data_IF_450132296815
#
_entry.id   IF_450132296815
#
_cell.length_a   1.000
_cell.length_b   1.000
_cell.length_c   1.000
_cell.angle_alpha   90.00
_cell.angle_beta   90.00
_cell.angle_gamma   90.00
#
_symmetry.space_group_name_H-M   'P 1'
#
loop_
_entity.id
_entity.type
_entity.pdbx_description
1 polymer ?
#
# COMPACT_ATOMS: atom_id res chain seq x y z
N UNK A 1 -22.64 1.98 -12.54
CA UNK A 1 -23.06 1.01 -11.30
C UNK A 1 -24.74 0.64 -11.17
N UNK A 2 -24.81 -0.57 -10.67
CA UNK A 2 -25.81 -1.85 -10.81
C UNK A 2 -26.20 -2.80 -10.75
N UNK A 3 -26.49 -3.49 -10.19
CA UNK A 3 -26.78 -5.44 -9.64
C UNK A 3 -25.67 -5.39 -8.85
N UNK A 4 -24.53 -6.17 -9.25
CA UNK A 4 -23.53 -6.51 -8.65
C UNK A 4 -22.42 -5.87 -9.20
N UNK A 5 -22.24 -4.41 -9.86
CA UNK A 5 -21.18 -3.49 -10.05
C UNK A 5 -21.58 -2.50 -9.38
N UNK A 6 -20.39 -2.56 -8.16
CA UNK A 6 -20.17 -1.16 -7.63
C UNK A 6 -19.46 0.05 -8.14
N UNK A 7 -19.49 1.14 -7.38
CA UNK A 7 -18.47 2.13 -7.58
C UNK A 7 -17.21 1.58 -6.85
N UNK A 8 -16.26 2.22 -8.06
CA UNK A 8 -14.61 1.57 -7.60
C UNK A 8 -14.31 3.66 -7.71
N UNK A 9 -14.75 4.52 -7.98
CA UNK A 9 -14.42 5.66 -7.68
C UNK A 9 -12.69 5.98 -7.00
N UNK A 10 -13.73 5.81 -5.72
CA UNK A 10 -12.62 6.49 -4.46
C UNK A 10 -11.47 5.40 -4.49
N UNK A 11 -11.48 4.15 -4.69
CA UNK A 11 -11.15 3.10 -4.19
C UNK A 11 -9.54 3.45 -5.38
N UNK A 12 -9.95 3.96 -6.85
CA UNK A 12 -8.67 4.03 -7.73
C UNK A 12 -8.24 5.54 -7.57
N UNK A 13 -9.30 6.07 -6.80
CA UNK A 13 -8.28 7.81 -6.52
C UNK A 13 -7.58 7.77 -5.05
N UNK A 14 -8.01 6.72 -4.79
CA UNK A 14 -7.00 6.13 -3.11
C UNK A 14 -5.51 5.88 -3.73
N UNK A 15 -6.03 4.79 -4.38
CA UNK A 15 -4.42 4.07 -5.16
C UNK A 15 -3.87 4.78 -6.12
N UNK A 16 -4.04 5.92 -6.65
CA UNK A 16 -3.62 7.08 -7.55
C UNK A 16 -3.03 7.89 -6.42
N UNK A 17 -3.88 8.04 -5.09
CA UNK A 17 -2.85 9.12 -4.69
C UNK A 17 -1.65 8.44 -3.13
N UNK A 18 -1.18 7.55 -3.39
CA UNK A 18 0.07 6.83 -3.23
C UNK A 18 1.25 6.60 -4.15
N UNK A 19 0.95 7.45 -5.72
CA UNK A 19 1.77 8.15 -6.41
C UNK A 19 2.76 6.62 -7.31
N UNK A 20 1.91 5.46 -7.58
CA UNK A 20 2.37 3.91 -7.29
C UNK A 20 3.35 3.51 -8.87
N UNK A 21 4.11 4.77 -8.56
CA UNK A 21 4.69 4.40 -10.13
C UNK A 21 6.59 4.59 -9.13
N UNK A 22 7.56 3.98 -9.71
CA UNK A 22 8.81 3.96 -9.62
C UNK A 22 9.69 5.88 -9.25
N UNK A 23 10.07 6.83 -8.39
CA UNK A 23 10.15 7.60 -7.95
C UNK A 23 11.98 7.85 -7.83
N UNK A 24 12.59 8.25 -8.62
CA UNK A 24 14.08 8.92 -8.35
C UNK A 24 14.47 10.36 -8.79
N UNK A 25 15.28 10.56 -8.18
CA UNK A 25 16.47 12.10 -8.61
C UNK A 25 17.77 11.32 -9.12
N UNK A 26 18.03 10.85 -8.97
CA UNK A 26 19.16 10.04 -9.49
C UNK A 26 18.90 10.17 -11.04
N UNK A 27 20.29 10.19 -11.78
CA UNK A 27 19.71 10.46 -13.03
C UNK A 27 19.12 8.82 -13.80
N UNK A 28 18.34 8.59 -14.55
CA UNK A 28 18.32 7.28 -15.44
C UNK A 28 19.69 6.60 -16.11
N UNK A 29 19.98 5.41 -15.37
CA UNK A 29 21.09 5.03 -16.14
C UNK A 29 21.23 4.33 -17.68
N UNK A 30 22.28 4.20 -18.09
CA UNK A 30 22.63 4.18 -19.32
C UNK A 30 22.14 2.63 -19.56
N UNK A 31 21.63 1.83 -18.83
CA UNK A 31 21.51 0.27 -18.84
C UNK A 31 19.95 0.44 -17.59
N UNK A 32 19.96 -1.04 -17.06
CA UNK A 32 18.56 -1.48 -16.21
C UNK A 32 19.31 -0.53 -14.72
N UNK A 33 17.74 -0.27 -13.89
CA UNK A 33 18.21 -0.13 -12.35
C UNK A 33 18.89 -1.28 -11.70
N UNK A 34 19.91 -1.67 -11.14
CA UNK A 34 20.62 -2.93 -10.04
C UNK A 34 19.21 -2.91 -9.38
N UNK A 35 18.91 -3.91 -9.22
CA UNK A 35 18.26 -4.48 -8.29
C UNK A 35 19.22 -6.03 -7.26
N UNK A 36 19.56 -6.18 -5.87
CA UNK A 36 19.69 -7.50 -5.90
C UNK A 36 19.17 -8.47 -5.89
N UNK A 37 19.09 -9.76 -5.92
CA UNK A 37 17.85 -10.60 -5.48
C UNK A 37 17.11 -10.65 -4.50
N UNK A 38 17.95 -10.25 -3.07
CA UNK A 38 17.64 -10.19 -1.84
C UNK A 38 16.59 -8.84 -1.16
N UNK A 39 16.72 -7.78 -2.48
CA UNK A 39 16.20 -6.91 -2.29
C UNK A 39 14.51 -6.93 -2.67
N UNK A 40 14.80 -7.48 -4.28
CA UNK A 40 13.77 -8.01 -5.39
C UNK A 40 12.96 -8.99 -4.83
N UNK A 41 13.12 -10.08 -3.84
CA UNK A 41 12.89 -11.04 -3.14
C UNK A 41 11.74 -10.05 -2.28
N UNK A 42 11.86 -9.12 -1.40
CA UNK A 42 11.34 -8.14 -0.25
C UNK A 42 10.23 -7.57 -0.95
N UNK A 43 9.77 -8.10 -2.60
CA UNK A 43 8.65 -7.41 -3.18
C UNK A 43 7.59 -8.31 -3.26
N UNK A 44 8.10 -9.57 -3.28
CA UNK A 44 7.11 -10.78 -3.24
C UNK A 44 5.72 -10.58 -2.15
N UNK A 45 4.34 -11.00 -2.39
CA UNK A 45 3.18 -10.97 -1.88
C UNK A 45 2.72 -9.68 -1.44
N UNK A 46 3.67 -8.46 -2.33
CA UNK A 46 3.37 -7.21 -2.81
C UNK A 46 3.02 -7.00 -4.20
N UNK A 47 3.25 -7.04 -4.70
CA UNK A 47 3.47 -6.59 -6.36
C UNK A 47 1.67 -7.85 -7.31
N UNK A 48 1.60 -8.79 -6.64
CA UNK A 48 0.82 -9.81 -7.14
C UNK A 48 -0.66 -9.16 -6.44
N UNK A 49 -0.43 -8.33 -6.24
CA UNK A 49 -2.02 -7.50 -5.65
C UNK A 49 -3.05 -7.44 -7.08
N UNK A 50 -3.92 -7.99 -7.26
CA UNK A 50 -4.91 -7.82 -8.62
C UNK A 50 -5.33 -6.44 -8.36
N UNK A 51 -5.94 -5.30 -6.90
CA UNK A 51 -6.66 -4.56 -7.54
C UNK A 51 -7.77 -4.85 -7.07
N UNK A 52 -8.18 -5.81 -6.73
CA UNK A 52 -9.94 -6.40 -6.64
C UNK A 52 -10.75 -6.32 -5.36
N UNK A 53 -10.16 -5.24 -4.52
CA UNK A 53 -10.68 -4.54 -3.31
C UNK A 53 -11.76 -5.65 -2.25
N UNK A 54 -11.39 -6.65 -2.64
CA UNK A 54 -11.59 -7.98 -1.60
C UNK A 54 -11.48 -7.61 -0.10
N UNK A 55 -10.05 -6.98 -0.11
CA UNK A 55 -9.42 -7.42 1.46
C UNK A 55 -10.16 -5.57 1.85
N UNK A 56 -10.57 -4.38 0.82
CA UNK A 56 -10.38 -3.29 1.58
C UNK A 56 -12.60 -3.54 1.86
N UNK A 57 -13.05 -4.50 0.90
CA UNK A 57 -14.53 -4.29 1.19
C UNK A 57 -14.72 -4.92 2.41
N UNK A 58 -14.05 -5.92 3.16
CA UNK A 58 -14.08 -6.96 4.15
C UNK A 58 -13.49 -6.04 5.36
N UNK A 59 -12.72 -4.70 5.42
CA UNK A 59 -12.24 -4.14 6.24
C UNK A 59 -13.62 -2.95 7.13
N UNK A 60 -14.00 -3.52 8.57
CA UNK A 60 -14.81 -2.93 9.07
C UNK A 60 -14.47 -1.08 9.25
N UNK A 61 -12.99 -0.99 9.40
CA UNK A 61 -12.66 0.26 9.22
C UNK A 61 -12.54 1.04 8.14
N UNK A 62 -12.69 0.37 6.87
CA UNK A 62 -12.92 1.07 5.58
C UNK A 62 -14.27 1.21 5.66
N UNK A 63 -15.71 0.28 5.81
CA UNK A 63 -16.49 0.99 5.89
C UNK A 63 -17.36 1.91 6.52
N UNK A 64 -16.73 2.24 7.84
CA UNK A 64 -16.87 3.81 8.33
C UNK A 64 -16.22 4.73 8.28
N UNK A 65 -14.87 4.71 7.39
CA UNK A 65 -13.96 5.49 7.36
C UNK A 65 -13.29 5.45 6.18
N UNK A 66 -13.67 5.19 4.73
CA UNK A 66 -13.44 4.62 3.90
C UNK A 66 -12.99 6.06 2.66
N UNK A 67 -13.44 7.27 3.14
CA UNK A 67 -13.32 8.54 2.09
C UNK A 67 -12.28 9.01 3.10
N UNK A 68 -11.69 8.54 4.31
CA UNK A 68 -10.37 9.11 4.40
C UNK A 68 -8.98 8.16 4.79
N UNK A 69 -9.84 7.04 5.23
CA UNK A 69 -8.82 5.53 5.72
C UNK A 69 -8.68 5.37 4.31
N UNK A 70 -7.22 4.87 3.86
CA UNK A 70 -7.07 4.48 2.10
C UNK A 70 -6.95 2.53 2.27
N UNK A 71 -7.26 2.22 3.05
CA UNK A 71 -7.54 1.22 3.44
C UNK A 71 -6.73 -0.44 2.85
N UNK A 72 -6.59 -1.15 3.22
CA UNK A 72 -5.57 -2.52 2.87
C UNK A 72 -5.06 -2.49 1.35
N UNK A 73 -5.92 -2.55 0.37
CA UNK A 73 -5.40 -2.39 -0.58
C UNK A 73 -4.03 -1.89 -0.92
N UNK A 74 -4.60 -0.42 -0.63
CA UNK A 74 -3.96 0.89 -1.56
C UNK A 74 -2.60 0.96 -0.20
N UNK A 75 -2.69 1.00 0.86
CA UNK A 75 -1.49 0.24 2.09
C UNK A 75 -0.48 -0.62 1.57
N UNK A 76 -0.99 -1.67 1.45
CA UNK A 76 -0.37 -3.06 0.77
C UNK A 76 0.43 -2.68 -0.62
N UNK A 77 0.15 -1.43 -1.13
CA UNK A 77 0.49 -1.14 -2.83
C UNK A 77 1.60 0.10 -2.16
N UNK A 78 1.15 0.84 -1.16
CA UNK A 78 1.96 1.62 -0.87
C UNK A 78 3.36 1.46 -0.10
N UNK A 79 3.20 0.31 0.71
CA UNK A 79 4.58 -0.46 1.18
C UNK A 79 5.06 -1.31 0.13
N UNK A 80 4.53 -1.52 -0.81
CA UNK A 80 5.44 -2.40 -2.28
C UNK A 80 6.04 -1.14 -2.73
N UNK A 81 6.15 0.14 -2.85
CA UNK A 81 6.80 1.38 -3.20
C UNK A 81 7.73 1.70 -2.49
N UNK A 82 7.37 2.02 -0.90
CA UNK A 82 8.00 2.10 0.30
C UNK A 82 9.31 1.34 0.86
N UNK A 83 9.49 -0.22 0.11
CA UNK A 83 10.45 -1.05 0.15
C UNK A 83 11.07 -1.33 -0.95
N UNK A 84 10.90 -1.44 -2.04
CA UNK A 84 11.73 -0.93 -3.48
C UNK A 84 12.96 -0.46 -3.54
N UNK A 85 13.93 -0.95 -3.54
CA UNK A 85 15.68 -0.25 -3.12
C UNK A 85 15.73 0.35 -4.87
N UNK A 86 14.79 0.94 -5.29
CA UNK A 86 15.46 1.39 -6.67
C UNK A 86 14.43 3.15 -6.16
N UNK A 87 13.44 3.27 -5.38
CA UNK A 87 12.16 4.26 -5.31
C UNK A 87 13.29 5.18 -3.84
N UNK A 88 13.61 6.27 -4.18
CA UNK A 88 14.17 7.22 -3.73
C UNK A 88 13.43 8.30 -2.82
N UNK A 89 12.41 8.16 -3.37
CA UNK A 89 11.16 9.09 -2.36
C UNK A 89 10.44 8.36 -1.15
N UNK A 90 11.07 7.34 -0.29
CA UNK A 90 11.07 7.04 0.78
C UNK A 90 10.13 7.82 2.09
N UNK A 91 10.46 8.94 2.07
CA UNK A 91 10.31 9.88 3.04
C UNK A 91 9.36 10.70 2.40
N UNK A 92 9.14 10.99 1.23
CA UNK A 92 7.82 11.83 0.63
C UNK A 92 6.46 10.78 0.69
N UNK A 93 6.69 9.72 0.91
CA UNK A 93 5.75 8.56 0.71
C UNK A 93 4.97 8.46 2.20
N UNK A 94 5.87 8.18 3.24
CA UNK A 94 5.92 8.51 3.99
C UNK A 94 5.27 9.35 4.93
N UNK A 95 5.47 10.86 4.63
CA UNK A 95 5.13 12.10 4.75
C UNK A 95 3.66 12.13 4.12
N UNK A 96 3.23 11.70 2.76
CA UNK A 96 1.90 11.39 2.37
C UNK A 96 1.34 10.58 3.67
N UNK A 97 1.78 9.63 4.19
CA UNK A 97 0.66 8.40 4.99
C UNK A 97 0.98 9.06 6.59
N UNK A 98 1.81 10.22 6.74
CA UNK A 98 1.69 10.50 8.28
C UNK A 98 0.09 11.39 8.48
N UNK A 99 -1.11 10.53 8.84
CA UNK A 99 -2.06 11.66 8.94
C UNK A 99 -3.25 10.46 9.69
N UNK A 100 -3.49 11.01 10.58
CA UNK A 100 -4.48 10.24 11.46
C UNK A 100 -5.41 9.76 10.73
N UNK A 101 -5.73 9.89 9.74
CA UNK A 101 -6.98 9.12 9.17
C UNK A 101 -5.93 7.73 7.91
N UNK A 102 -5.19 8.20 6.88
CA UNK A 102 -5.17 7.55 6.21
C UNK A 102 -4.11 5.96 6.61
N UNK A 103 -3.43 6.02 7.19
CA UNK A 103 -2.98 4.45 7.87
C UNK A 103 -3.58 4.03 9.55
N UNK A 104 -3.57 5.06 10.06
CA UNK A 104 -4.06 4.56 11.78
C UNK A 104 -5.01 3.94 12.23
N UNK A 105 -6.06 3.99 11.17
CA UNK A 105 -7.30 3.74 10.78
C UNK A 105 -7.45 2.05 10.67
N UNK A 106 -6.30 1.27 10.70
CA UNK A 106 -6.48 -0.22 10.71
C UNK A 106 -6.15 0.00 12.51
N UNK A 107 -6.77 -0.93 12.83
CA UNK A 107 -7.33 -1.75 13.75
C UNK A 107 -7.08 -2.63 14.29
N UNK A 108 -5.98 -3.64 13.36
CA UNK A 108 -5.34 -4.88 12.90
C UNK A 108 -6.99 -6.08 13.22
N UNK A 109 -7.57 -5.29 12.74
CA UNK A 109 -8.91 -6.60 12.42
C UNK A 109 -8.80 -8.04 11.99
N UNK A 110 -7.77 -8.02 10.84
CA UNK A 110 -7.04 -9.29 10.33
C UNK A 110 -8.33 -9.52 9.13
N UNK A 111 -9.31 -9.10 8.95
CA UNK A 111 -10.01 -9.82 7.53
C UNK A 111 -9.43 -9.63 6.26
N UNK A 112 -8.50 -8.73 6.33
CA UNK A 112 -8.03 -8.10 4.97
C UNK A 112 -6.69 -9.06 4.54
N UNK A 113 -6.28 -9.87 5.43
CA UNK A 113 -5.59 -11.36 5.12
C UNK A 113 -5.86 -12.61 4.85
N UNK A 114 -7.20 -12.86 5.88
CA UNK A 114 -7.91 -13.83 5.67
C UNK A 114 -9.12 -13.76 4.17
N UNK A 115 -9.50 -12.91 3.93
CA UNK A 115 -10.24 -12.79 2.45
C UNK A 115 -8.96 -12.91 1.02
N UNK A 116 -7.91 -12.25 1.16
CA UNK A 116 -7.61 -11.94 0.24
C UNK A 116 -7.17 -13.73 -0.81
N UNK A 117 -7.89 -13.08 -2.40
CA UNK A 117 -8.01 -14.49 -2.82
C UNK A 117 -7.04 -14.51 -3.73
N UNK A 118 -5.59 -13.86 -3.27
CA UNK A 118 -4.14 -13.92 -4.12
C UNK A 118 -3.56 -14.87 -2.66
N UNK A 119 -3.93 -14.88 -1.35
CA UNK A 119 -3.30 -14.93 0.18
C UNK A 119 -2.35 -14.26 0.54
N UNK A 120 -2.67 -13.38 -0.10
CA UNK A 120 -1.52 -11.94 0.31
C UNK A 120 -1.65 -11.41 2.02
N UNK A 121 -0.98 -10.84 2.22
CA UNK A 121 -0.89 -10.31 3.76
C UNK A 121 -0.76 -8.81 3.94
N UNK A 122 -2.11 -8.07 3.59
CA UNK A 122 -2.08 -6.22 3.75
C UNK A 122 -2.02 -6.34 5.18
N UNK A 123 -2.35 -7.24 6.16
CA UNK A 123 -2.20 -6.32 7.38
C UNK A 123 -1.04 -6.66 7.84
N UNK A 124 0.59 -7.37 7.31
CA UNK A 124 2.06 -7.38 8.30
C UNK A 124 2.22 -6.24 6.86
N UNK A 125 1.71 -5.61 5.91
CA UNK A 125 2.42 -4.73 5.12
C UNK A 125 2.18 -3.08 6.03
N UNK A 126 0.86 -2.99 6.26
CA UNK A 126 0.12 -1.90 7.35
C UNK A 126 0.97 -1.90 8.54
N UNK A 127 1.70 -3.15 9.26
CA UNK A 127 2.08 -2.93 10.51
C UNK A 127 3.37 -2.75 10.20
N UNK A 128 4.50 -2.83 9.10
CA UNK A 128 5.71 -3.01 9.05
C UNK A 128 5.49 -1.14 8.46
N UNK A 129 4.69 -0.42 7.32
CA UNK A 129 4.74 0.76 7.34
C UNK A 129 4.52 1.37 8.77
N UNK A 130 3.69 1.12 9.75
CA UNK A 130 3.40 1.50 11.03
C UNK A 130 4.62 1.55 11.72
N UNK A 131 5.53 0.57 11.75
CA UNK A 131 7.11 0.67 12.06
C UNK A 131 8.08 1.40 12.01
N UNK A 132 7.63 1.68 10.34
CA UNK A 132 8.43 2.60 9.46
C UNK A 132 8.75 3.86 9.77
N UNK A 133 7.10 3.92 10.30
CA UNK A 133 6.81 5.70 10.86
C UNK A 133 7.53 5.77 12.46
N UNK A 134 7.79 4.86 13.30
CA UNK A 134 8.06 5.14 14.80
C UNK A 134 9.83 5.18 14.08
N UNK A 135 10.40 3.81 13.15
CA UNK A 135 11.80 4.36 13.52
C UNK A 135 11.98 5.26 12.93
N UNK A 136 11.35 6.13 12.18
CA UNK A 136 11.78 7.52 11.24
C UNK A 136 11.83 8.75 12.47
N UNK A 137 10.85 8.68 13.64
CA UNK A 137 10.86 9.63 15.01
C UNK A 137 12.13 9.37 16.00
N UNK A 138 12.84 7.97 15.56
CA UNK A 138 14.18 7.99 16.70
C UNK A 138 15.20 8.12 15.93
#
# INVERSE_FOLDING_TARGET
VKDLVPDLTNFYAQHASIEPWLKTVSPEPAKEWLQSHEEREKLDGLYECILCACCSTSCPSYWWNGDRYLGPATLLQAYRWLIDSRDEATGERLDNLEDPFRLYRCHTIMNCAQTCPKGLNPAKAIAEIKKMMVERRV
#
